data_IF_349367372905
#
_entry.id   IF_349367372905
#
_cell.length_a   1.000
_cell.length_b   1.000
_cell.length_c   1.000
_cell.angle_alpha   90.00
_cell.angle_beta   90.00
_cell.angle_gamma   90.00
#
_symmetry.space_group_name_H-M   'P 1'
#
loop_
_entity.id
_entity.type
_entity.pdbx_description
1 polymer ?
#
# COMPACT_ATOMS: atom_id res chain seq x y z
N UNK A 1 18.05 -1.21 -5.57
CA UNK A 1 17.38 -0.90 -6.25
C UNK A 1 16.55 -2.55 -6.40
N UNK A 2 16.52 -3.08 -6.09
CA UNK A 2 16.00 -4.44 -5.92
C UNK A 2 14.75 -4.59 -4.88
N UNK A 3 14.79 -4.16 -3.46
CA UNK A 3 14.28 -3.60 -2.80
C UNK A 3 13.13 -3.20 -3.03
N UNK A 4 12.92 -2.43 -3.54
CA UNK A 4 11.68 -1.24 -3.32
C UNK A 4 10.62 -1.38 -4.70
N UNK A 5 10.90 -3.00 -5.33
CA UNK A 5 9.85 -3.56 -6.03
C UNK A 5 8.81 -3.58 -5.40
N UNK A 6 8.18 -4.30 -4.62
CA UNK A 6 7.34 -4.00 -4.26
C UNK A 6 6.18 -2.99 -3.57
N UNK A 7 6.68 -1.59 -3.56
CA UNK A 7 6.34 -0.52 -3.54
C UNK A 7 5.17 -0.41 -5.11
N UNK A 8 5.76 -1.08 -5.77
CA UNK A 8 5.33 -0.57 -7.64
C UNK A 8 3.55 -1.39 -7.50
N UNK A 9 3.36 -2.71 -7.50
CA UNK A 9 1.86 -3.69 -7.45
C UNK A 9 0.93 -2.80 -6.59
N UNK A 10 1.08 -1.79 -5.37
CA UNK A 10 0.20 -1.34 -4.87
C UNK A 10 0.10 -0.23 -5.24
N UNK A 11 0.87 0.79 -5.79
CA UNK A 11 0.88 2.09 -6.47
C UNK A 11 -0.02 2.09 -7.63
N UNK A 12 0.27 0.62 -8.92
CA UNK A 12 -0.62 0.51 -9.81
C UNK A 12 -1.64 -0.14 -9.37
N UNK A 13 -2.17 -0.56 -8.53
CA UNK A 13 -3.93 -1.09 -8.04
C UNK A 13 -4.26 -0.04 -7.32
N UNK A 14 -3.92 0.65 -6.96
CA UNK A 14 -4.49 2.44 -6.57
C UNK A 14 -4.67 3.25 -7.96
N UNK A 15 -3.60 3.29 -8.78
CA UNK A 15 -3.86 3.76 -9.99
C UNK A 15 -5.47 3.02 -10.87
N UNK A 16 -5.13 2.19 -10.74
CA UNK A 16 -6.37 0.88 -11.33
C UNK A 16 -7.50 1.55 -10.72
N UNK A 17 -7.58 1.33 -9.46
CA UNK A 17 -8.76 1.55 -8.75
C UNK A 17 -9.65 3.04 -9.01
N UNK A 18 -8.63 4.00 -9.21
CA UNK A 18 -9.00 5.21 -9.04
C UNK A 18 -9.80 5.54 -10.46
N UNK A 19 -8.63 5.11 -11.68
CA UNK A 19 -8.93 4.91 -13.09
C UNK A 19 -10.21 4.46 -13.39
N UNK A 20 -10.79 3.51 -13.40
CA UNK A 20 -11.58 2.70 -13.45
C UNK A 20 -12.86 3.62 -12.82
N UNK A 21 -13.29 3.77 -12.00
CA UNK A 21 -14.25 4.00 -10.83
C UNK A 21 -14.81 6.11 -11.31
N UNK A 22 -16.12 5.76 -11.43
CA UNK A 22 -16.61 6.71 -11.63
C UNK A 22 -17.30 7.61 -10.77
N UNK A 23 -16.86 6.87 -9.24
CA UNK A 23 -17.44 7.43 -7.88
C UNK A 23 -16.47 8.84 -7.49
N UNK A 24 -15.15 8.51 -7.68
CA UNK A 24 -14.14 9.66 -7.40
C UNK A 24 -14.53 11.25 -8.00
N UNK A 25 -14.20 11.91 -8.32
CA UNK A 25 -13.97 13.23 -9.30
C UNK A 25 -12.96 13.37 -9.58
N UNK A 26 -12.16 13.96 -10.49
CA UNK A 26 -10.62 14.27 -11.14
C UNK A 26 -10.21 15.31 -10.30
N UNK A 27 -10.09 15.99 -9.14
CA UNK A 27 -9.26 16.27 -8.36
C UNK A 27 -9.41 14.98 -7.10
N UNK A 28 -10.05 14.43 -6.50
CA UNK A 28 -9.79 13.57 -5.68
C UNK A 28 -8.51 12.44 -6.50
N UNK A 29 -9.03 12.18 -7.48
CA UNK A 29 -8.52 11.20 -8.14
C UNK A 29 -6.64 11.54 -7.96
N UNK A 30 -6.40 13.07 -8.84
CA UNK A 30 -5.06 13.42 -9.09
C UNK A 30 -5.11 13.92 -7.28
N UNK A 31 -5.35 13.82 -6.27
CA UNK A 31 -5.01 14.12 -4.73
C UNK A 31 -4.16 13.08 -4.73
N UNK A 32 -4.99 11.66 -4.25
CA UNK A 32 -4.73 10.66 -4.67
C UNK A 32 -3.43 10.40 -5.03
N UNK A 33 -3.57 10.52 -6.14
CA UNK A 33 -1.97 10.09 -6.92
C UNK A 33 -1.07 10.57 -6.57
N UNK A 34 -0.94 12.00 -6.08
CA UNK A 34 0.44 12.98 -5.60
C UNK A 34 0.47 12.47 -4.36
N UNK A 35 -0.52 12.02 -3.24
CA UNK A 35 -0.55 11.53 -1.75
C UNK A 35 0.50 10.20 -2.41
N UNK A 36 0.28 9.41 -3.17
CA UNK A 36 0.91 8.01 -3.09
C UNK A 36 2.43 8.25 -3.42
N UNK A 37 2.27 9.51 -4.79
CA UNK A 37 4.09 9.32 -5.30
C UNK A 37 4.64 10.15 -4.13
N UNK A 38 3.83 11.39 -3.69
CA UNK A 38 4.98 12.01 -2.51
C UNK A 38 5.60 11.31 -1.90
N UNK A 39 4.38 10.04 -1.32
CA UNK A 39 4.78 9.24 -0.46
C UNK A 39 5.80 7.87 -0.34
N UNK A 40 5.93 7.97 -1.95
CA UNK A 40 7.08 6.73 -2.29
C UNK A 40 8.44 7.05 -2.36
N UNK A 41 8.16 8.56 -2.79
CA UNK A 41 9.79 9.44 -2.70
C UNK A 41 9.64 9.67 -1.26
N UNK A 42 9.48 9.75 -0.60
CA UNK A 42 9.69 10.55 0.83
C UNK A 42 9.97 8.89 1.44
N UNK A 43 9.43 7.75 1.74
CA UNK A 43 9.55 6.43 2.50
C UNK A 43 11.04 6.18 1.51
N UNK A 44 11.55 6.18 0.40
CA UNK A 44 13.01 5.81 -0.19
C UNK A 44 13.83 6.83 0.42
N UNK A 45 13.60 8.04 0.08
CA UNK A 45 14.41 8.97 0.84
C UNK A 45 15.13 8.53 1.97
N UNK A 46 13.92 8.16 3.08
CA UNK A 46 13.89 8.04 4.76
C UNK A 46 14.91 7.10 4.42
N UNK A 47 14.65 5.67 3.76
CA UNK A 47 15.24 4.54 3.96
C UNK A 47 16.66 4.46 3.41
N UNK A 48 16.98 5.21 2.68
CA UNK A 48 17.95 5.56 2.08
C UNK A 48 19.42 6.17 2.93
N UNK A 49 18.59 7.03 3.65
CA UNK A 49 19.10 7.60 4.95
C UNK A 49 19.53 6.63 6.30
N UNK A 50 18.59 5.98 6.30
CA UNK A 50 18.62 5.24 7.72
C UNK A 50 19.93 4.24 7.51
N UNK A 51 20.12 3.82 6.10
CA UNK A 51 20.93 3.08 5.80
C UNK A 51 22.19 3.61 5.50
N UNK A 52 22.55 4.39 4.99
CA UNK A 52 23.67 5.14 4.77
C UNK A 52 24.17 5.78 6.25
N UNK A 53 23.32 5.52 7.31
CA UNK A 53 23.59 6.53 8.89
C UNK A 53 24.07 5.37 9.79
N UNK A 54 23.69 4.10 9.58
CA UNK A 54 23.67 2.81 10.15
C UNK A 54 23.86 1.46 9.89
N UNK A 55 23.88 0.93 8.20
CA UNK A 55 23.94 -0.12 7.88
C UNK A 55 25.94 -0.28 8.02
N UNK A 56 27.10 0.28 9.17
CA UNK A 56 28.19 0.29 9.19
C UNK A 56 28.70 -0.87 10.23
N UNK A 57 28.91 -1.44 9.21
CA UNK A 57 30.13 -2.95 9.82
C UNK A 57 29.66 -4.02 9.18
N UNK A 58 30.30 -5.19 10.05
CA UNK A 58 29.78 -6.87 9.87
C UNK A 58 30.01 -7.27 11.46
N UNK A 59 28.83 -7.96 11.65
CA UNK A 59 27.10 -8.18 11.09
C UNK A 59 26.87 -6.42 11.12
N UNK A 60 25.88 -6.38 10.51
CA UNK A 60 24.97 -4.97 10.75
C UNK A 60 24.16 -4.93 12.00
N UNK A 61 24.81 -3.69 12.43
CA UNK A 61 24.21 -3.32 13.88
C UNK A 61 22.99 -3.21 14.02
N UNK A 62 21.91 -4.04 15.68
CA UNK A 62 20.85 -3.76 15.65
C UNK A 62 20.29 -2.46 15.53
N UNK A 63 20.35 -1.39 15.89
CA UNK A 63 20.10 -0.09 15.51
C UNK A 63 19.90 0.64 14.28
N UNK A 64 20.31 -0.87 13.19
CA UNK A 64 19.77 -0.27 12.02
C UNK A 64 18.38 -1.22 11.62
N UNK A 65 18.49 -2.38 12.28
CA UNK A 65 17.39 -2.71 11.79
C UNK A 65 16.28 -2.40 12.89
N UNK A 66 16.03 -1.80 14.34
CA UNK A 66 15.19 -1.35 14.64
C UNK A 66 14.78 -0.06 14.10
N UNK A 67 15.79 0.66 13.50
CA UNK A 67 14.40 2.05 12.51
C UNK A 67 14.75 1.88 11.25
N UNK A 68 15.08 0.20 10.76
CA UNK A 68 14.35 0.61 9.01
C UNK A 68 12.77 -0.23 9.34
N UNK A 69 12.84 -1.55 10.40
CA UNK A 69 11.67 -2.25 10.68
C UNK A 69 10.65 -1.15 11.22
N UNK A 70 10.88 -0.29 11.86
CA UNK A 70 10.03 1.00 12.52
C UNK A 70 9.35 1.59 11.30
N UNK A 71 10.32 1.93 10.38
CA UNK A 71 10.22 3.02 9.02
C UNK A 71 9.13 1.72 8.32
N UNK A 72 9.72 0.70 8.28
CA UNK A 72 9.11 -0.17 7.25
C UNK A 72 7.31 0.00 7.70
N UNK A 73 7.46 -0.23 8.82
CA UNK A 73 5.85 -0.27 9.28
C UNK A 73 5.10 0.77 9.20
N UNK A 74 5.36 1.71 9.52
CA UNK A 74 4.90 3.17 9.31
C UNK A 74 4.75 3.22 8.12
N UNK A 75 5.61 2.67 7.08
CA UNK A 75 5.52 2.92 5.33
C UNK A 75 4.07 2.09 5.32
N UNK A 76 4.12 0.89 5.89
CA UNK A 76 3.72 0.00 4.86
C UNK A 76 1.98 0.06 6.16
N UNK A 77 1.71 0.58 6.65
CA UNK A 77 0.21 1.94 7.37
C UNK A 77 -0.03 2.67 6.50
N UNK A 78 0.68 3.75 6.58
CA UNK A 78 0.90 4.80 5.50
C UNK A 78 0.22 4.58 4.01
N UNK A 79 0.73 3.68 3.29
CA UNK A 79 0.10 3.44 2.26
C UNK A 79 -0.80 2.12 2.32
N UNK A 80 -1.60 1.30 3.03
CA UNK A 80 -2.19 0.48 3.45
C UNK A 80 -4.16 0.93 3.80
N UNK A 81 -3.28 1.69 4.75
CA UNK A 81 -4.70 2.45 5.52
C UNK A 81 -5.80 3.47 4.09
N UNK A 82 -5.13 4.02 3.82
CA UNK A 82 -5.87 5.60 2.47
C UNK A 82 -6.33 3.79 1.28
N UNK A 83 -5.46 2.89 1.00
CA UNK A 83 -5.53 2.15 -0.29
C UNK A 83 -7.14 1.22 0.14
N UNK A 84 -7.07 0.93 1.86
CA UNK A 84 -8.07 -0.12 2.19
C UNK A 84 -9.37 1.13 1.92
N UNK A 85 -9.16 2.20 2.48
CA UNK A 85 -10.57 3.31 2.53
C UNK A 85 -10.67 3.52 1.09
N UNK A 86 -10.14 3.60 0.06
CA UNK A 86 -10.34 3.96 -1.41
C UNK A 86 -11.05 2.73 -1.75
N UNK A 87 -11.12 1.19 -1.71
CA UNK A 87 -11.34 -0.11 -1.84
C UNK A 87 -13.00 -0.16 -1.44
N UNK A 88 -12.73 0.30 -0.10
CA UNK A 88 -13.82 0.08 0.89
C UNK A 88 -15.30 1.36 -0.07
N UNK A 89 -14.67 2.34 -0.31
CA UNK A 89 -15.61 3.53 -0.37
C UNK A 89 -15.75 2.47 -1.84
N UNK A 90 -15.66 2.10 -2.52
CA UNK A 90 -15.32 1.31 -4.35
C UNK A 90 -16.79 0.76 -4.00
N UNK A 91 -16.25 -0.57 -2.81
CA UNK A 91 -17.17 -2.06 -2.71
C UNK A 91 -18.37 -1.24 -2.16
N UNK A 92 -18.32 -0.56 -1.20
CA UNK A 92 -19.96 0.29 -0.41
C UNK A 92 -20.39 0.79 -2.08
N UNK A 93 -20.00 1.71 -2.62
CA UNK A 93 -21.01 2.38 -3.65
C UNK A 93 -21.30 1.40 -4.37
N UNK A 94 -20.76 0.41 -4.89
CA UNK A 94 -21.47 -1.16 -5.90
C UNK A 94 -22.53 -1.43 -5.00
N UNK A 95 -22.39 -1.67 -3.63
CA UNK A 95 -23.77 -2.19 -3.39
C UNK A 95 -24.29 -1.64 -3.14
N UNK A 96 -24.51 -0.36 -2.81
CA UNK A 96 -25.55 0.54 -2.89
C UNK A 96 -26.43 0.68 -4.02
N UNK A 97 -25.71 0.51 -5.62
CA UNK A 97 -26.32 0.52 -6.62
C UNK A 97 -26.78 -0.46 -6.86
N UNK A 98 -26.26 -1.55 -6.98
CA UNK A 98 -27.18 -2.53 -7.41
C UNK A 98 -27.97 -3.34 -6.53
N UNK A 99 -29.35 -3.90 -7.01
CA UNK A 99 -30.52 -4.79 -6.57
C UNK A 99 -30.71 -5.75 -6.80
N UNK A 100 -29.91 -6.26 -7.36
CA UNK A 100 -29.69 -8.10 -8.20
C UNK A 100 -28.81 -8.94 -6.70
N UNK A 101 -29.14 -9.63 -6.15
CA UNK A 101 -28.33 -10.54 -5.51
C UNK A 101 -27.47 -11.15 -5.96
N UNK A 102 -27.54 -11.38 -7.52
CA UNK A 102 -26.40 -12.24 -7.97
C UNK A 102 -25.13 -11.50 -7.98
N UNK A 103 -25.71 -10.15 -8.24
CA UNK A 103 -23.87 -9.09 -8.43
C UNK A 103 -23.92 -8.69 -6.98
N UNK A 104 -24.70 -8.41 -6.29
CA UNK A 104 -23.85 -8.50 -4.74
C UNK A 104 -23.40 -9.52 -4.03
N UNK A 105 -23.51 -10.79 -4.72
CA UNK A 105 -22.66 -12.43 -4.26
C UNK A 105 -21.10 -12.03 -5.21
N UNK A 106 -21.46 -11.79 -6.45
CA UNK A 106 -20.22 -11.36 -6.66
C UNK A 106 -19.06 -10.05 -5.91
N UNK A 107 -19.64 -9.06 -5.71
CA UNK A 107 -19.34 -8.04 -5.01
C UNK A 107 -18.73 -7.78 -3.56
N UNK A 108 -19.53 -9.20 -2.86
CA UNK A 108 -18.90 -9.70 -1.70
C UNK A 108 -18.16 -10.38 -1.81
N UNK A 109 -17.80 -11.62 -3.10
CA UNK A 109 -16.55 -12.37 -3.60
C UNK A 109 -15.51 -11.10 -3.83
N UNK A 110 -15.46 -9.99 -4.44
CA UNK A 110 -14.58 -9.45 -4.83
C UNK A 110 -13.73 -8.56 -3.61
N UNK A 111 -14.39 -7.97 -2.58
CA UNK A 111 -14.54 -7.52 -1.14
C UNK A 111 -13.41 -8.25 -0.84
N UNK A 112 -13.71 -10.02 -0.50
CA UNK A 112 -12.65 -11.04 0.16
C UNK A 112 -11.58 -11.31 -0.60
N UNK A 113 -11.78 -11.12 -1.84
CA UNK A 113 -10.66 -11.47 -2.63
C UNK A 113 -9.30 -10.21 -2.65
N UNK A 114 -10.29 -9.26 -2.81
CA UNK A 114 -9.78 -7.72 -2.46
C UNK A 114 -8.79 -7.89 -0.69
N UNK A 115 -9.62 -8.11 -0.01
CA UNK A 115 -9.26 -8.20 1.24
C UNK A 115 -8.05 -8.84 1.59
N UNK A 116 -8.36 -9.92 1.06
CA UNK A 116 -7.31 -11.07 1.03
C UNK A 116 -5.54 -10.56 0.07
N UNK A 117 -5.72 -9.82 -0.90
CA UNK A 117 -4.81 -9.18 -1.65
C UNK A 117 -3.91 -8.12 -0.79
N UNK A 118 -4.77 -7.67 0.04
CA UNK A 118 -4.29 -6.55 0.64
C UNK A 118 -3.43 -6.76 2.05
N UNK A 119 -4.15 -8.05 2.68
CA UNK A 119 -3.47 -8.45 3.61
C UNK A 119 -2.10 -9.46 3.32
N UNK A 120 -1.94 -10.16 1.95
CA UNK A 120 -1.35 -10.47 1.42
C UNK A 120 -0.34 -9.78 0.69
N UNK A 121 -0.13 -8.34 0.50
CA UNK A 121 0.49 -7.27 0.10
C UNK A 121 1.29 -6.85 1.58
N UNK A 122 0.69 -6.20 2.88
CA UNK A 122 1.30 -6.55 3.63
C UNK A 122 2.19 -7.27 4.49
N UNK A 123 2.34 -8.82 4.32
CA UNK A 123 3.05 -9.60 4.84
C UNK A 123 4.33 -9.18 3.80
N UNK A 124 4.30 -9.10 2.66
CA UNK A 124 5.09 -9.13 1.05
C UNK A 124 6.11 -7.76 1.81
N UNK A 125 5.38 -7.04 1.79
CA UNK A 125 5.92 -5.56 2.13
C UNK A 125 6.68 -5.92 3.27
N UNK A 126 6.19 -6.19 4.75
CA UNK A 126 6.73 -6.98 6.34
C UNK A 126 8.28 -7.46 5.56
N UNK A 127 8.37 -8.42 4.98
CA UNK A 127 9.42 -9.17 5.11
C UNK A 127 10.34 -8.71 3.64
N UNK A 128 9.72 -7.78 3.10
CA UNK A 128 10.98 -7.58 2.22
C UNK A 128 11.54 -5.85 1.70
N UNK A 129 11.23 -5.21 3.56
CA UNK A 129 11.48 -4.16 4.08
C UNK A 129 11.76 -3.58 4.71
N UNK A 130 11.19 -4.69 6.11
CA UNK A 130 11.01 -3.98 7.78
C UNK A 130 11.82 -5.66 8.29
N UNK A 131 11.58 -6.47 7.50
CA UNK A 131 12.26 -7.57 8.56
C UNK A 131 13.63 -8.62 8.34
N UNK A 132 14.00 -8.89 9.76
CA UNK A 132 15.70 -8.98 10.15
C UNK A 132 15.84 -10.38 10.07
N UNK A 133 16.93 -10.72 8.62
CA UNK A 133 17.03 -11.73 8.47
C UNK A 133 17.78 -12.32 9.06
#
# INVERSE_FOLDING_TARGET
MSDYIVLIPLFLGVIAMLNRSEVFSKVVKYISLGYFFVLTVFFILVRERIYDLYHKGSPIPDIYWEKNSNWADIGMFLYLVPTAVIFLILCLTWFKREKDIKWKILMFLFFVVGAVLLFGYSFIFSLSLGYVP
#
